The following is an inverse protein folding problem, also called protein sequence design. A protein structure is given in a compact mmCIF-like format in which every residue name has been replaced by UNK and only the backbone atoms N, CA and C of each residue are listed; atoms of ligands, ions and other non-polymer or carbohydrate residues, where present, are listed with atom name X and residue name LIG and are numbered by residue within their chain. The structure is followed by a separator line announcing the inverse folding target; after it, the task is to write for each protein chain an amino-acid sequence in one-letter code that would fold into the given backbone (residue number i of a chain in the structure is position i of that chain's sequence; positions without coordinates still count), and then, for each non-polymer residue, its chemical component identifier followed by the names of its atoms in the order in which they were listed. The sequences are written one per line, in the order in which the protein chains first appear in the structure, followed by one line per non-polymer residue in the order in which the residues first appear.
data_IF_686663883619
#
_entry.id   IF_686663883619
#
_cell.length_a   1.000
_cell.length_b   1.000
_cell.length_c   1.000
_cell.angle_alpha   90.00
_cell.angle_beta   90.00
_cell.angle_gamma   90.00
#
_symmetry.space_group_name_H-M   'P 1'
#
loop_
_entity.id
_entity.type
_entity.pdbx_description
1 polymer ?
#
# COMPACT_ATOMS: atom_id res chain seq x y z
N UNK A 1 23.46 29.89 36.85
CA UNK A 1 24.38 30.20 38.12
C UNK A 1 25.01 31.67 37.65
N UNK A 2 25.72 31.61 35.96
CA UNK A 2 26.70 33.03 35.50
C UNK A 2 25.72 34.39 35.52
N UNK A 3 24.60 34.40 36.23
CA UNK A 3 23.75 36.00 35.95
C UNK A 3 23.83 36.51 37.00
N UNK A 4 23.91 35.80 37.90
CA UNK A 4 24.00 36.48 39.31
C UNK A 4 25.19 37.39 39.53
N UNK A 5 26.57 36.51 38.57
CA UNK A 5 27.56 37.61 38.99
C UNK A 5 27.70 38.80 37.91
N UNK A 6 26.80 39.20 37.45
CA UNK A 6 26.75 40.68 36.90
C UNK A 6 27.09 41.67 37.72
N UNK A 7 28.13 42.14 37.55
CA UNK A 7 28.91 43.72 38.87
C UNK A 7 27.95 44.92 38.42
N UNK A 8 26.65 44.98 39.11
CA UNK A 8 26.60 46.35 39.30
C UNK A 8 27.39 47.42 39.51
N UNK A 9 27.23 48.74 38.82
CA UNK A 9 28.62 49.52 39.11
C UNK A 9 27.94 50.15 40.16
N UNK A 10 29.52 50.72 41.10
CA UNK A 10 29.36 50.99 42.38
C UNK A 10 28.35 52.49 42.02
N UNK A 11 27.47 52.88 42.90
CA UNK A 11 26.26 54.29 42.87
C UNK A 11 25.12 54.39 42.65
N UNK A 12 25.07 52.85 42.11
CA UNK A 12 23.37 52.61 41.34
C UNK A 12 22.57 51.90 42.45
N UNK A 13 22.43 52.32 43.72
CA UNK A 13 21.98 51.74 44.67
C UNK A 13 20.07 51.77 44.72
N UNK A 14 19.52 52.88 44.29
CA UNK A 14 18.65 53.13 44.06
C UNK A 14 17.83 52.49 42.47
N UNK A 15 18.63 52.44 41.84
CA UNK A 15 18.95 51.59 40.51
C UNK A 15 18.63 49.79 40.41
N UNK A 16 18.73 48.97 41.89
CA UNK A 16 19.37 48.00 41.81
C UNK A 16 18.04 47.12 41.53
N UNK A 17 16.97 47.38 42.33
CA UNK A 17 15.51 46.87 42.74
C UNK A 17 14.60 47.35 41.17
N UNK A 18 14.92 48.01 40.18
CA UNK A 18 14.83 47.99 38.82
C UNK A 18 15.58 47.78 37.87
N UNK A 19 16.42 46.89 37.96
CA UNK A 19 17.48 46.20 37.23
C UNK A 19 16.96 45.12 37.43
N UNK A 20 16.96 44.41 38.56
CA UNK A 20 16.42 43.51 39.45
C UNK A 20 15.02 43.29 38.63
N UNK A 21 13.99 43.68 38.60
CA UNK A 21 12.62 43.51 37.85
C UNK A 21 12.53 43.96 37.13
N UNK A 22 13.60 44.52 36.07
CA UNK A 22 13.60 44.56 34.99
C UNK A 22 14.62 42.86 34.22
N UNK A 23 15.26 42.53 35.04
CA UNK A 23 15.91 41.24 34.90
C UNK A 23 14.72 39.73 34.64
N UNK A 24 14.13 40.25 36.43
CA UNK A 24 12.63 39.13 36.29
C UNK A 24 12.16 38.82 35.32
N UNK A 25 11.66 40.53 34.56
CA UNK A 25 10.40 40.49 33.64
C UNK A 25 11.12 39.84 32.49
N UNK A 26 12.61 40.36 32.21
CA UNK A 26 13.41 39.55 30.57
C UNK A 26 13.59 38.28 31.15
N UNK A 27 13.94 37.41 31.76
CA UNK A 27 13.64 36.42 32.43
C UNK A 27 12.56 35.65 32.17
N UNK A 28 11.35 36.55 32.80
CA UNK A 28 10.27 35.40 32.87
C UNK A 28 9.10 35.44 31.25
N UNK A 29 9.77 37.01 31.01
CA UNK A 29 8.58 36.89 29.41
C UNK A 29 9.11 36.57 28.19
N UNK A 30 10.60 36.89 28.24
CA UNK A 30 10.76 36.81 26.98
C UNK A 30 12.41 35.53 26.94
N UNK A 31 12.91 35.14 27.69
CA UNK A 31 13.64 34.08 27.71
C UNK A 31 13.34 33.08 28.11
N UNK A 32 12.50 32.53 29.17
CA UNK A 32 11.91 31.49 29.34
C UNK A 32 10.84 30.82 28.21
N UNK A 33 10.26 31.19 27.90
CA UNK A 33 9.01 31.32 26.17
C UNK A 33 10.58 31.02 25.48
N UNK A 34 11.32 31.59 24.90
CA UNK A 34 12.29 31.12 23.91
C UNK A 34 12.55 29.88 24.30
N UNK A 35 13.14 29.98 25.57
CA UNK A 35 13.78 28.44 25.40
C UNK A 35 12.88 27.57 25.61
N UNK A 36 11.75 27.62 25.87
CA UNK A 36 10.25 26.74 26.17
C UNK A 36 9.97 26.34 24.04
N UNK A 37 9.61 27.11 23.65
CA UNK A 37 9.61 27.04 22.27
C UNK A 37 10.66 26.66 21.40
N UNK A 38 11.91 27.17 21.83
CA UNK A 38 12.99 25.93 20.78
C UNK A 38 13.04 24.45 21.87
N UNK A 39 12.95 24.25 22.81
CA UNK A 39 12.96 22.84 23.36
C UNK A 39 11.68 22.26 22.37
N UNK A 40 10.28 22.49 22.82
CA UNK A 40 9.55 22.30 21.93
C UNK A 40 9.86 22.13 20.36
N UNK A 41 10.27 22.52 20.04
CA UNK A 41 10.49 22.85 18.65
C UNK A 41 11.55 21.53 17.95
N UNK A 42 12.54 21.29 18.70
CA UNK A 42 13.37 20.30 18.95
C UNK A 42 13.04 18.87 19.03
N UNK A 43 11.84 18.64 19.81
CA UNK A 43 11.28 17.55 20.64
C UNK A 43 9.84 17.50 19.30
N UNK A 44 9.49 18.10 18.93
CA UNK A 44 8.44 18.03 18.16
C UNK A 44 9.45 17.51 16.77
N UNK A 45 10.28 18.07 16.24
CA UNK A 45 11.20 17.50 15.13
C UNK A 45 11.58 16.36 15.45
N UNK A 46 12.48 15.75 16.76
CA UNK A 46 12.28 14.15 16.16
C UNK A 46 11.31 13.21 16.47
N UNK A 47 10.06 13.70 17.05
CA UNK A 47 8.95 13.12 16.79
C UNK A 47 8.22 12.84 15.31
N UNK A 48 8.16 13.97 14.59
CA UNK A 48 8.11 13.88 13.28
C UNK A 48 8.77 13.20 12.47
N UNK A 49 10.06 12.61 12.62
CA UNK A 49 11.25 11.96 11.76
C UNK A 49 10.84 10.74 12.28
N UNK A 50 10.29 10.33 13.38
CA UNK A 50 9.83 8.86 14.02
C UNK A 50 8.40 8.83 13.11
N UNK A 51 7.69 9.33 13.13
CA UNK A 51 6.10 9.01 12.83
C UNK A 51 6.16 9.29 11.67
N UNK A 52 6.94 9.54 10.54
CA UNK A 52 7.54 10.05 9.07
C UNK A 52 7.64 8.56 8.90
N UNK A 53 8.88 8.18 9.49
CA UNK A 53 9.73 6.74 9.48
C UNK A 53 8.44 5.53 9.23
N UNK A 54 7.35 5.64 10.55
CA UNK A 54 6.52 4.07 10.68
C UNK A 54 5.33 4.77 9.40
N UNK A 55 5.09 5.97 8.96
CA UNK A 55 3.96 6.03 7.74
C UNK A 55 4.76 5.65 6.61
N UNK A 56 6.01 6.00 6.11
CA UNK A 56 6.96 5.46 5.13
C UNK A 56 7.08 3.67 5.33
N UNK A 57 7.19 2.77 6.18
CA UNK A 57 7.05 1.70 6.55
C UNK A 57 5.35 1.18 5.97
N UNK A 58 4.66 1.48 7.12
CA UNK A 58 2.93 1.38 6.25
C UNK A 58 2.53 1.43 5.28
N UNK A 59 3.15 2.69 4.30
CA UNK A 59 3.32 3.05 2.53
C UNK A 59 3.63 1.49 2.12
N UNK A 60 4.85 1.56 2.60
CA UNK A 60 5.60 0.28 1.71
C UNK A 60 4.77 -1.20 2.01
N UNK A 61 4.17 -1.53 3.15
CA UNK A 61 3.32 -2.72 3.06
C UNK A 61 2.20 -2.83 2.60
N UNK A 62 2.02 -1.76 2.79
CA UNK A 62 0.15 -1.40 1.81
C UNK A 62 0.87 -1.50 0.25
N UNK A 63 1.78 -0.62 -0.57
CA UNK A 63 1.88 -1.00 -1.75
C UNK A 63 2.53 -2.76 -2.35
N UNK A 64 3.41 -3.16 -1.04
CA UNK A 64 3.46 -5.02 -1.14
C UNK A 64 2.98 -5.80 -1.46
N UNK A 65 1.44 -5.41 -0.98
CA UNK A 65 0.35 -6.25 -0.91
C UNK A 65 0.86 -7.40 -2.52
N UNK A 66 0.58 -8.33 -2.18
CA UNK A 66 0.20 -9.16 -3.54
C UNK A 66 -0.84 -9.27 -4.08
N UNK A 67 -0.66 -9.30 -5.26
CA UNK A 67 -1.83 -8.97 -6.54
C UNK A 67 -2.68 -10.19 -6.67
N UNK A 68 -4.02 -9.73 -7.00
CA UNK A 68 -4.86 -11.07 -7.54
C UNK A 68 -4.77 -11.14 -9.45
N UNK A 69 -4.55 -11.21 -9.41
CA UNK A 69 -4.00 -11.62 -11.10
C UNK A 69 -4.63 -12.53 -11.83
N UNK A 70 -4.99 -12.77 -13.09
CA UNK A 70 -5.62 -13.81 -14.29
C UNK A 70 -7.02 -14.01 -13.54
N UNK A 71 -7.97 -13.48 -13.32
CA UNK A 71 -9.47 -13.12 -13.29
C UNK A 71 -9.85 -12.12 -13.05
N UNK A 72 -11.33 -12.27 -13.75
CA UNK A 72 -12.25 -11.18 -13.49
C UNK A 72 -12.77 -10.91 -12.35
N UNK A 73 -12.80 -9.63 -11.78
CA UNK A 73 -13.25 -9.16 -10.36
C UNK A 73 -14.27 -8.19 -10.13
N UNK A 74 -15.24 -8.39 -9.02
CA UNK A 74 -16.23 -7.53 -9.01
C UNK A 74 -15.33 -6.58 -7.70
N UNK A 75 -15.69 -5.34 -8.16
CA UNK A 75 -15.65 -4.21 -6.98
C UNK A 75 -16.64 -3.81 -6.20
N UNK A 76 -17.16 -3.99 -5.03
CA UNK A 76 -17.54 -3.31 -4.49
C UNK A 76 -17.99 -2.00 -3.30
N UNK A 77 -18.73 -1.02 -3.61
CA UNK A 77 -18.50 0.42 -2.63
C UNK A 77 -19.62 0.34 -2.00
N UNK A 78 -19.13 0.06 -0.94
CA UNK A 78 -21.11 -0.50 0.25
C UNK A 78 -21.51 0.91 0.39
N UNK A 79 -22.60 1.07 0.44
CA UNK A 79 -23.73 2.21 1.05
C UNK A 79 -24.73 1.75 1.48
N UNK A 80 -25.52 2.56 2.29
CA UNK A 80 -26.95 2.03 2.63
C UNK A 80 -27.63 3.05 1.96
N UNK A 81 -27.94 4.19 1.80
CA UNK A 81 -29.41 4.79 1.50
C UNK A 81 -28.74 4.98 -0.30
N UNK A 82 -27.56 5.47 -0.59
CA UNK A 82 -27.57 5.28 -2.09
C UNK A 82 -27.26 4.00 -2.83
N UNK A 83 -26.96 3.00 -2.37
CA UNK A 83 -27.06 1.93 -2.84
C UNK A 83 -25.42 1.26 -2.68
N UNK A 84 -25.17 -0.14 -2.90
CA UNK A 84 -23.47 -0.44 -3.08
C UNK A 84 -23.70 -0.66 -4.41
N UNK A 85 -22.29 0.23 -5.20
CA UNK A 85 -22.04 0.04 -6.22
C UNK A 85 -21.27 -0.86 -6.55
N UNK A 86 -21.42 -1.80 -7.98
CA UNK A 86 -20.53 -3.06 -8.47
C UNK A 86 -20.07 -2.39 -9.86
N UNK A 87 -18.12 -3.08 -10.12
CA UNK A 87 -18.35 -2.98 -10.72
C UNK A 87 -17.25 -3.58 -10.99
N UNK A 88 -17.35 -4.66 -12.37
CA UNK A 88 -16.50 -5.66 -12.82
C UNK A 88 -15.41 -5.17 -13.63
N UNK A 89 -14.48 -6.01 -13.31
CA UNK A 89 -13.19 -5.75 -14.39
C UNK A 89 -12.95 -7.33 -14.80
N UNK A 90 -11.35 -6.76 -16.29
CA UNK A 90 -11.39 -8.19 -16.85
C UNK A 90 -10.12 -8.56 -15.59
N UNK A 91 -9.41 -9.78 -16.26
CA UNK A 91 -7.88 -9.97 -16.25
C UNK A 91 -6.90 -8.83 -16.09
N UNK A 92 -7.29 -7.95 -17.00
CA UNK A 92 -6.34 -6.99 -17.35
C UNK A 92 -6.45 -5.24 -16.20
N UNK A 93 -7.51 -5.62 -15.84
CA UNK A 93 -8.25 -4.82 -14.73
C UNK A 93 -8.76 -3.22 -15.54
N UNK A 94 -9.17 -3.88 -16.85
CA UNK A 94 -10.15 -3.06 -17.73
C UNK A 94 -11.44 -3.17 -17.03
N UNK A 95 -12.78 -2.06 -17.15
CA UNK A 95 -14.18 -1.89 -17.09
C UNK A 95 -14.51 -2.39 -17.80
N UNK A 96 -15.58 -3.73 -17.65
CA UNK A 96 -16.54 -4.30 -18.25
C UNK A 96 -17.65 -4.16 -18.15
N UNK A 97 -18.25 -3.72 -16.97
CA UNK A 97 -19.52 -3.71 -16.80
C UNK A 97 -20.14 -2.88 -15.11
N UNK A 98 -21.51 -2.52 -15.08
CA UNK A 98 -21.22 -1.76 -13.68
C UNK A 98 -23.07 -1.78 -13.15
N UNK A 99 -23.26 -1.82 -12.15
CA UNK A 99 -24.75 -2.04 -11.70
C UNK A 99 -24.59 -1.75 -9.44
N UNK A 100 -25.72 -1.06 -9.47
CA UNK A 100 -26.24 -0.52 -8.12
C UNK A 100 -27.45 -1.88 -7.77
N UNK A 101 -27.20 -1.83 -6.36
CA UNK A 101 -27.86 -3.14 -5.80
C UNK A 101 -28.15 -2.38 -4.44
N UNK A 102 -29.07 -2.69 -3.64
CA UNK A 102 -29.94 -2.60 -2.65
C UNK A 102 -29.78 -3.38 -1.39
N UNK A 103 -29.18 -3.98 -1.43
CA UNK A 103 -28.98 -5.61 -0.23
C UNK A 103 -29.48 -5.00 1.35
N UNK A 104 -29.45 -4.27 0.96
CA UNK A 104 -29.55 -3.49 2.98
C UNK A 104 -30.99 -2.51 3.05
N UNK A 105 -30.88 -2.15 4.46
CA UNK A 105 -31.58 -0.72 4.44
C UNK A 105 -30.95 0.38 3.75
N UNK A 106 -31.93 1.33 3.83
CA UNK A 106 -33.28 1.42 4.06
C UNK A 106 -34.47 0.27 2.98
N UNK A 107 -33.84 0.10 2.17
CA UNK A 107 -34.72 -0.50 1.00
C UNK A 107 -34.76 -1.74 1.00
N UNK A 108 -33.45 -2.65 1.53
CA UNK A 108 -34.02 -4.18 1.81
C UNK A 108 -34.16 -4.70 0.55
N UNK A 109 -33.73 -4.79 -0.58
CA UNK A 109 -33.84 -5.26 -1.87
C UNK A 109 -32.63 -6.52 -2.04
N UNK A 110 -33.14 -7.23 -1.02
CA UNK A 110 -32.21 -8.75 -1.09
C UNK A 110 -32.36 -9.76 -2.67
N UNK A 111 -33.38 -9.27 -3.37
CA UNK A 111 -33.87 -10.64 -4.21
C UNK A 111 -33.48 -10.15 -5.50
N UNK A 112 -33.62 -8.51 -5.76
CA UNK A 112 -33.01 -8.38 -6.88
C UNK A 112 -32.18 -8.23 -7.16
N UNK A 113 -30.91 -7.48 -5.93
CA UNK A 113 -29.65 -7.34 -5.47
C UNK A 113 -29.28 -9.09 -6.18
N UNK A 114 -29.33 -10.22 -5.61
CA UNK A 114 -28.90 -11.70 -5.47
C UNK A 114 -29.33 -11.82 -7.02
N UNK A 115 -30.31 -11.57 -7.92
CA UNK A 115 -30.37 -11.39 -8.99
C UNK A 115 -28.85 -11.11 -10.07
N UNK A 116 -29.17 -9.99 -9.73
CA UNK A 116 -28.13 -8.71 -10.43
C UNK A 116 -26.60 -9.39 -10.54
N UNK A 117 -26.57 -9.41 -8.91
CA UNK A 117 -24.83 -10.23 -8.60
C UNK A 117 -24.65 -11.55 -9.67
N UNK A 118 -25.58 -12.34 -9.37
CA UNK A 118 -25.21 -14.02 -10.18
C UNK A 118 -25.00 -13.20 -12.05
N UNK A 119 -26.29 -12.76 -12.19
CA UNK A 119 -26.17 -12.44 -13.34
C UNK A 119 -24.48 -11.79 -13.99
N UNK A 120 -24.14 -10.62 -12.93
CA UNK A 120 -23.11 -10.25 -13.65
C UNK A 120 -21.41 -10.93 -13.16
N UNK A 121 -22.01 -11.83 -12.10
CA UNK A 121 -20.79 -12.86 -12.26
C UNK A 121 -20.88 -13.77 -12.99
N UNK A 122 -21.90 -14.66 -13.59
CA UNK A 122 -21.87 -15.70 -14.03
C UNK A 122 -21.29 -15.39 -15.86
N UNK A 123 -21.33 -13.92 -15.94
CA UNK A 123 -21.61 -13.32 -17.43
C UNK A 123 -20.07 -12.97 -17.46
N UNK A 124 -19.64 -12.75 -16.40
CA UNK A 124 -18.15 -12.71 -16.49
C UNK A 124 -17.05 -13.16 -15.91
N UNK A 125 -17.82 -14.26 -15.75
CA UNK A 125 -16.90 -15.11 -14.86
C UNK A 125 -16.19 -14.98 -13.49
N UNK A 126 -16.79 -13.84 -13.28
CA UNK A 126 -16.26 -13.75 -11.59
C UNK A 126 -15.65 -14.51 -10.41
N UNK A 127 -14.21 -14.68 -10.32
CA UNK A 127 -13.94 -15.63 -8.73
C UNK A 127 -13.62 -14.76 -7.79
N UNK A 128 -13.72 -13.70 -7.63
CA UNK A 128 -13.35 -12.93 -6.80
C UNK A 128 -14.38 -11.52 -6.44
N UNK A 129 -14.24 -11.22 -5.24
CA UNK A 129 -15.28 -9.90 -4.98
C UNK A 129 -14.22 -9.61 -4.52
N UNK A 130 -14.24 -7.63 -4.27
CA UNK A 130 -13.29 -6.93 -3.65
C UNK A 130 -14.56 -6.00 -2.98
N UNK A 131 -14.84 -5.86 -1.24
CA UNK A 131 -15.58 -5.18 -0.94
C UNK A 131 -15.10 -4.09 -0.29
N UNK A 132 -14.96 -2.81 -0.24
CA UNK A 132 -14.79 -1.69 0.75
C UNK A 132 -14.93 -1.68 2.05
N UNK A 133 -14.13 -1.09 2.89
CA UNK A 133 -13.95 -1.44 4.09
C UNK A 133 -15.13 -0.16 5.08
N UNK A 134 -15.75 0.51 3.93
CA UNK A 134 -16.62 1.82 4.51
C UNK A 134 -17.60 1.37 5.54
N UNK A 135 -18.80 2.47 5.24
CA UNK A 135 -19.95 2.26 5.51
C UNK A 135 -20.67 1.14 4.66
N UNK A 136 -21.40 0.56 5.62
CA UNK A 136 -22.37 -0.77 5.12
C UNK A 136 -21.53 -2.33 4.96
N UNK A 137 -20.37 -2.08 4.77
CA UNK A 137 -18.86 -3.28 4.36
C UNK A 137 -19.81 -4.33 5.05
N UNK A 138 -20.11 -4.35 6.60
CA UNK A 138 -20.37 -5.67 6.81
C UNK A 138 -21.77 -6.35 6.41
N UNK A 139 -22.90 -5.21 6.23
CA UNK A 139 -23.61 -6.00 6.01
C UNK A 139 -23.60 -6.57 4.05
N UNK A 140 -23.05 -5.62 3.43
CA UNK A 140 -22.44 -6.09 2.23
C UNK A 140 -21.88 -7.59 2.09
N UNK A 141 -20.88 -7.93 3.17
CA UNK A 141 -20.14 -9.06 3.72
C UNK A 141 -21.50 -10.15 3.83
N UNK A 142 -22.57 -9.74 4.71
CA UNK A 142 -23.20 -10.58 5.08
C UNK A 142 -23.93 -10.99 3.96
N UNK A 143 -24.85 -9.97 3.02
CA UNK A 143 -25.57 -10.29 1.81
C UNK A 143 -24.55 -11.16 0.80
N UNK A 144 -23.23 -11.23 0.31
CA UNK A 144 -22.32 -12.16 -0.32
C UNK A 144 -22.18 -13.67 0.41
N UNK A 145 -21.96 -13.54 2.06
CA UNK A 145 -21.78 -14.98 2.36
C UNK A 145 -23.45 -15.61 2.54
N UNK A 146 -24.76 -14.83 2.24
CA UNK A 146 -25.88 -15.51 2.15
C UNK A 146 -25.93 -15.72 0.70
N UNK A 147 -26.13 -15.03 -0.05
CA UNK A 147 -25.63 -15.77 -1.39
C UNK A 147 -25.19 -16.88 -1.57
N UNK A 148 -23.79 -17.18 -0.95
CA UNK A 148 -23.07 -17.98 -1.35
C UNK A 148 -23.69 -19.36 -1.04
N UNK A 149 -24.41 -19.34 0.38
CA UNK A 149 -25.47 -20.63 1.36
C UNK A 149 -26.42 -20.56 0.18
N UNK A 150 -27.14 -19.83 -0.22
CA UNK A 150 -28.22 -20.27 -1.13
C UNK A 150 -28.33 -20.68 -1.87
N UNK A 151 -27.01 -20.15 -3.04
CA UNK A 151 -26.62 -20.66 -4.04
C UNK A 151 -25.57 -21.57 -4.76
N UNK A 152 -24.60 -21.94 -3.99
CA UNK A 152 -23.41 -22.25 -4.08
C UNK A 152 -22.72 -21.39 -4.57
N UNK A 153 -22.81 -20.39 -5.02
CA UNK A 153 -22.42 -19.76 -6.12
C UNK A 153 -20.51 -19.22 -6.20
N UNK A 154 -20.02 -19.88 -4.86
CA UNK A 154 -18.64 -19.86 -4.47
C UNK A 154 -18.01 -18.53 -5.12
N UNK A 155 -18.90 -17.69 -4.59
CA UNK A 155 -18.20 -15.72 -5.07
C UNK A 155 -17.35 -16.01 -3.41
N UNK A 156 -15.83 -16.01 -3.50
CA UNK A 156 -15.05 -15.67 -2.48
C UNK A 156 -14.70 -14.09 -2.58
N UNK A 157 -14.85 -13.67 -1.29
CA UNK A 157 -14.74 -12.31 -0.87
C UNK A 157 -13.44 -12.50 -0.03
N UNK A 158 -13.42 -10.85 -0.15
CA UNK A 158 -12.41 -9.87 0.71
C UNK A 158 -12.63 -8.49 1.18
N UNK A 159 -12.31 -7.94 2.12
CA UNK A 159 -12.19 -6.98 2.24
C UNK A 159 -10.89 -6.11 2.04
N UNK A 160 -11.51 -4.58 1.06
CA UNK A 160 -9.98 -3.92 0.55
C UNK A 160 -10.43 -2.68 1.30
N UNK A 161 -9.21 -1.95 1.89
CA UNK A 161 -9.34 -0.57 2.46
C UNK A 161 -9.83 0.09 1.07
N UNK A 162 -10.79 1.04 0.78
CA UNK A 162 -11.34 2.43 0.23
C UNK A 162 -10.74 3.67 0.66
N UNK A 163 -9.98 3.61 1.83
CA UNK A 163 -9.11 5.31 1.83
C UNK A 163 -8.54 5.55 0.53
N UNK A 164 -8.74 6.89 -0.02
CA UNK A 164 -8.21 7.45 -1.00
C UNK A 164 -8.75 7.10 -2.15
N UNK A 165 -10.14 5.96 -2.13
CA UNK A 165 -10.67 6.02 -3.43
C UNK A 165 -11.50 7.18 -3.90
N UNK A 166 -12.48 7.31 -3.11
CA UNK A 166 -12.89 8.99 -3.25
C UNK A 166 -12.32 10.21 -3.86
N UNK A 167 -11.20 9.93 -3.33
CA UNK A 167 -9.82 11.31 -4.21
C UNK A 167 -9.33 10.91 -5.63
N UNK A 168 -9.48 9.43 -5.88
CA UNK A 168 -8.95 9.09 -7.34
C UNK A 168 -10.23 9.48 -7.89
N UNK A 169 -11.41 9.00 -7.11
CA UNK A 169 -12.54 8.72 -7.91
C UNK A 169 -12.86 10.31 -9.12
N UNK A 170 -13.09 11.31 -8.09
CA UNK A 170 -13.56 12.81 -8.14
C UNK A 170 -12.11 13.17 -8.89
N UNK A 171 -10.88 12.70 -9.19
CA UNK A 171 -9.45 13.28 -9.67
C UNK A 171 -9.84 13.48 -11.13
N UNK A 172 -9.07 14.40 -11.73
CA UNK A 172 -9.30 14.77 -13.24
C UNK A 172 -8.50 12.96 -14.21
N UNK A 173 -7.72 12.49 -13.25
CA UNK A 173 -6.82 11.21 -13.81
C UNK A 173 -8.23 10.20 -13.86
N UNK A 174 -8.94 9.77 -13.20
CA UNK A 174 -9.89 9.26 -13.07
C UNK A 174 -11.05 9.39 -13.93
N UNK A 175 -11.42 10.99 -14.30
CA UNK A 175 -12.42 11.59 -15.38
C UNK A 175 -12.07 11.10 -16.79
N UNK A 176 -10.49 11.13 -16.83
CA UNK A 176 -9.57 10.76 -18.49
C UNK A 176 -9.86 9.75 -18.65
N UNK A 177 -9.46 8.19 -17.22
CA UNK A 177 -9.23 7.04 -17.66
C UNK A 177 -11.00 6.49 -17.59
N UNK A 178 -12.04 7.21 -17.38
CA UNK A 178 -13.51 6.79 -17.35
C UNK A 178 -14.01 7.93 -17.82
N UNK A 179 -14.59 8.07 -19.06
CA UNK A 179 -14.85 9.58 -19.03
C UNK A 179 -16.08 9.93 -18.66
N UNK A 180 -17.00 8.18 -19.21
CA UNK A 180 -18.51 8.21 -19.61
C UNK A 180 -19.12 7.52 -18.17
N UNK A 181 -18.18 7.07 -17.22
CA UNK A 181 -18.65 6.65 -15.83
C UNK A 181 -18.80 7.79 -14.92
N UNK A 182 -19.96 7.58 -13.69
CA UNK A 182 -20.30 7.77 -12.87
C UNK A 182 -18.97 7.91 -11.93
N UNK A 183 -18.96 9.46 -10.74
CA UNK A 183 -17.72 9.02 -9.81
C UNK A 183 -17.76 8.15 -9.43
N UNK A 184 -18.98 7.41 -8.51
CA UNK A 184 -19.37 6.51 -7.81
C UNK A 184 -18.75 4.95 -8.42
N UNK A 185 -19.02 5.15 -9.69
CA UNK A 185 -18.93 3.73 -10.17
C UNK A 185 -17.19 3.87 -10.52
N UNK A 186 -16.51 4.91 -10.62
CA UNK A 186 -15.05 5.29 -10.45
C UNK A 186 -14.49 4.47 -8.88
N UNK A 187 -14.94 4.53 -8.17
CA UNK A 187 -15.13 4.66 -6.79
C UNK A 187 -14.62 2.87 -6.97
N UNK A 188 -16.11 1.86 -7.20
CA UNK A 188 -16.08 0.66 -7.35
C UNK A 188 -15.01 0.08 -8.35
N UNK A 189 -14.99 0.76 -9.28
CA UNK A 189 -13.35 -0.15 -9.89
C UNK A 189 -11.84 0.02 -9.17
N UNK A 190 -12.09 1.33 -8.81
CA UNK A 190 -10.63 1.60 -7.62
C UNK A 190 -10.28 0.25 -6.69
N UNK A 191 -11.58 -0.34 -6.01
CA UNK A 191 -11.52 -1.26 -5.33
C UNK A 191 -11.70 -2.33 -5.98
N UNK A 192 -11.77 -2.82 -6.78
CA UNK A 192 -11.66 -3.65 -7.69
C UNK A 192 -10.19 -3.64 -7.93
N UNK A 193 -9.65 -3.12 -8.48
CA UNK A 193 -8.34 -2.99 -9.07
C UNK A 193 -7.44 -2.74 -8.06
N UNK A 194 -7.34 -2.28 -6.93
CA UNK A 194 -6.52 -2.39 -5.78
C UNK A 194 -6.37 -3.69 -5.01
N UNK A 195 -7.71 -4.89 -5.35
CA UNK A 195 -7.67 -5.90 -4.75
C UNK A 195 -6.43 -6.85 -6.40
N UNK A 196 -6.75 -6.40 -7.71
CA UNK A 196 -6.23 -7.09 -8.37
C UNK A 196 -4.49 -6.85 -8.54
N UNK A 197 -4.07 -5.23 -8.39
CA UNK A 197 -3.39 -4.83 -7.96
C UNK A 197 -2.48 -4.16 -7.55
N UNK A 198 -2.38 -3.69 -5.76
CA UNK A 198 -2.54 -2.52 -5.02
C UNK A 198 -1.38 -1.41 -5.16
N UNK A 199 -0.45 -1.81 -5.62
CA UNK A 199 0.82 -0.79 -6.17
C UNK A 199 0.38 -0.28 -7.32
N UNK A 200 -0.24 -0.61 -8.21
CA UNK A 200 -0.18 0.05 -9.74
C UNK A 200 -1.60 0.60 -9.48
N UNK A 201 -2.78 0.28 -8.37
CA UNK A 201 -3.72 1.41 -8.06
C UNK A 201 -3.51 2.64 -7.16
N UNK A 202 -2.54 2.00 -6.28
CA UNK A 202 -2.40 3.36 -5.11
C UNK A 202 -1.58 4.59 -5.73
N UNK A 203 -0.41 4.14 -6.62
CA UNK A 203 0.21 5.15 -6.55
C UNK A 203 -0.65 6.17 -8.00
N UNK A 204 -1.98 6.29 -7.96
CA UNK A 204 -2.54 7.14 -8.57
C UNK A 204 -3.18 8.12 -7.75
N UNK A 205 -2.80 7.59 -6.04
CA UNK A 205 -3.46 8.49 -5.39
C UNK A 205 -2.35 9.15 -4.53
N UNK A 206 -2.70 10.47 -4.32
CA UNK A 206 -1.54 10.93 -3.14
C UNK A 206 -1.43 10.14 -1.97
N UNK A 207 -0.35 9.72 -1.70
CA UNK A 207 -0.07 8.67 -0.30
C UNK A 207 -0.63 9.38 0.94
N UNK A 208 -0.80 10.87 0.62
CA UNK A 208 -1.15 11.27 2.34
C UNK A 208 -2.70 10.82 1.90
N UNK A 209 -3.33 10.83 1.16
CA UNK A 209 -4.98 10.02 1.43
C UNK A 209 -5.11 8.67 1.16
N UNK A 210 -4.39 7.67 1.80
CA UNK A 210 -4.05 6.53 1.74
C UNK A 210 -4.17 6.30 3.28
N UNK A 211 -4.25 7.01 4.47
CA UNK A 211 -4.94 6.76 5.61
C UNK A 211 -3.60 5.85 6.47
N UNK A 212 -2.22 6.27 5.79
CA UNK A 212 -1.35 5.45 6.65
C UNK A 212 -0.74 5.33 7.82
N UNK A 213 -1.18 5.93 8.55
CA UNK A 213 -1.12 6.37 9.52
C UNK A 213 -1.90 7.77 10.66
N UNK A 214 -2.29 7.20 11.98
CA UNK A 214 -3.31 8.32 12.91
C UNK A 214 -2.07 9.77 12.95
N UNK A 215 -3.21 10.54 12.81
CA UNK A 215 -2.30 12.01 13.19
C UNK A 215 -1.04 12.52 11.97
N UNK A 216 -1.53 12.06 10.85
CA UNK A 216 -0.60 12.23 9.69
C UNK A 216 -0.16 13.60 8.96
N UNK A 217 -1.33 14.14 9.73
CA UNK A 217 -1.74 15.28 9.49
C UNK A 217 -0.67 16.24 10.66
N UNK A 218 -0.78 16.34 11.17
CA UNK A 218 0.50 16.89 12.52
C UNK A 218 1.24 17.10 12.20
N UNK A 219 2.41 16.15 11.37
CA UNK A 219 4.03 15.83 10.93
C UNK A 219 4.01 17.38 10.01
N UNK A 220 5.52 17.61 9.63
CA UNK A 220 5.67 17.98 8.92
C UNK A 220 5.99 17.48 7.56
N UNK A 221 4.67 18.60 6.94
CA UNK A 221 4.33 17.53 5.62
C UNK A 221 5.11 17.79 4.65
N UNK A 222 5.96 18.59 4.22
CA UNK A 222 7.36 18.67 3.52
C UNK A 222 7.89 17.19 3.07
N UNK A 223 8.54 16.80 4.68
CA UNK A 223 9.39 15.66 5.14
C UNK A 223 8.71 14.78 4.53
N UNK A 224 7.20 14.73 5.24
CA UNK A 224 5.88 13.04 4.89
C UNK A 224 5.88 12.96 3.51
N UNK A 225 6.03 14.17 2.69
CA UNK A 225 5.89 14.14 1.08
C UNK A 225 6.70 13.23 0.62
N UNK A 226 8.31 13.85 0.67
CA UNK A 226 9.72 13.47 0.35
C UNK A 226 9.49 12.16 0.78
N UNK A 227 9.36 11.51 2.14
CA UNK A 227 9.40 10.19 2.38
C UNK A 227 8.97 9.28 1.91
N UNK A 228 7.17 9.67 1.32
CA UNK A 228 6.47 8.95 0.94
C UNK A 228 6.54 8.59 -0.67
N UNK A 229 6.67 9.69 -1.11
CA UNK A 229 7.90 10.07 -2.83
C UNK A 229 8.68 8.79 -2.90
N UNK A 230 10.09 8.80 -2.19
CA UNK A 230 11.21 8.12 -1.96
C UNK A 230 10.54 6.93 -1.59
N UNK A 231 9.92 6.08 -1.01
CA UNK A 231 9.16 5.13 -0.57
C UNK A 231 8.93 4.52 -2.22
N UNK A 232 8.01 5.41 -2.79
CA UNK A 232 6.77 4.56 -3.51
C UNK A 232 7.91 4.23 -4.95
N UNK A 233 8.95 5.45 -4.80
CA UNK A 233 9.91 5.03 -6.43
C UNK A 233 10.59 4.20 -5.93
N UNK A 234 10.94 3.97 -4.75
CA UNK A 234 11.91 2.20 -4.46
C UNK A 234 11.15 1.02 -4.56
N UNK A 235 10.17 0.82 -4.26
CA UNK A 235 8.72 0.19 -4.85
C UNK A 235 8.72 -0.09 -5.70
N UNK A 236 8.23 0.73 -6.66
CA UNK A 236 7.88 0.66 -8.22
C UNK A 236 9.01 -0.22 -8.93
N UNK A 237 10.59 0.72 -8.45
CA UNK A 237 11.81 0.07 -8.91
C UNK A 237 12.35 -1.14 -8.79
N UNK A 238 11.37 -1.33 -7.46
CA UNK A 238 12.29 -2.93 -7.29
C UNK A 238 11.10 -3.93 -7.57
N UNK A 239 9.74 -3.67 -7.66
CA UNK A 239 9.15 -4.62 -7.97
C UNK A 239 9.20 -4.41 -9.49
N UNK A 240 9.65 -3.81 -10.18
CA UNK A 240 9.80 -3.35 -11.97
C UNK A 240 8.05 -3.34 -12.33
N UNK A 241 8.29 -2.65 -13.72
CA UNK A 241 6.79 -2.10 -14.64
C UNK A 241 7.17 -3.07 -15.29
N UNK A 242 5.78 -3.70 -16.15
CA UNK A 242 5.37 -3.88 -17.65
C UNK A 242 5.14 -2.65 -17.96
N UNK A 243 6.19 -2.09 -19.27
CA UNK A 243 5.67 -0.83 -19.80
C UNK A 243 4.31 -1.07 -21.15
N UNK A 244 3.65 -2.48 -21.01
CA UNK A 244 2.86 -2.40 -22.22
C UNK A 244 1.27 -2.65 -21.54
N UNK A 245 1.41 -2.70 -19.83
CA UNK A 245 0.31 -2.54 -18.97
C UNK A 245 0.14 -1.18 -18.01
N UNK A 246 1.11 -1.06 -18.32
CA UNK A 246 1.45 0.13 -16.59
C UNK A 246 0.82 1.37 -17.38
N UNK A 247 0.09 2.14 -16.00
CA UNK A 247 -0.41 3.47 -16.61
C UNK A 247 0.82 4.53 -16.26
N UNK A 248 0.33 5.80 -17.06
CA UNK A 248 1.50 6.84 -16.92
C UNK A 248 1.92 7.30 -15.81
N UNK A 249 1.11 7.49 -14.77
CA UNK A 249 1.57 7.71 -13.47
C UNK A 249 2.47 6.29 -12.67
N UNK A 250 2.07 5.25 -12.71
CA UNK A 250 3.11 4.25 -12.93
C UNK A 250 4.32 4.18 -13.45
N UNK A 251 4.49 4.50 -14.55
CA UNK A 251 5.78 4.46 -15.30
C UNK A 251 6.22 5.88 -14.84
N UNK A 252 6.06 6.97 -14.12
CA UNK A 252 6.29 8.12 -13.91
C UNK A 252 7.33 7.82 -12.54
N UNK A 253 6.98 6.85 -11.66
CA UNK A 253 7.84 6.84 -10.71
C UNK A 253 9.03 5.69 -10.84
N UNK A 254 9.07 5.22 -12.37
CA UNK A 254 10.53 4.12 -12.61
C UNK A 254 11.54 5.56 -12.38
N UNK A 255 12.65 4.60 -12.30
CA UNK A 255 13.55 6.34 -12.61
C UNK A 255 14.36 6.46 -13.91
N UNK A 256 14.37 7.59 -14.46
CA UNK A 256 14.99 8.16 -15.56
C UNK A 256 13.40 8.48 -16.28
N UNK A 257 12.07 8.18 -15.90
CA UNK A 257 11.03 8.64 -16.82
C UNK A 257 10.37 9.92 -15.86
N UNK A 258 9.86 10.87 -16.14
CA UNK A 258 8.87 11.88 -15.95
C UNK A 258 7.94 11.78 -16.42
N UNK A 259 6.40 12.30 -15.46
CA UNK A 259 5.45 11.83 -16.08
C UNK A 259 5.16 12.04 -17.18
N UNK A 260 5.63 13.56 -17.90
CA UNK A 260 5.81 13.55 -19.47
C UNK A 260 6.58 12.59 -20.54
N UNK A 261 7.33 12.05 -20.17
CA UNK A 261 8.00 10.83 -20.47
C UNK A 261 6.98 9.37 -20.37
N UNK A 262 6.35 9.19 -19.76
CA UNK A 262 5.70 8.30 -19.06
C UNK A 262 4.47 8.19 -19.92
N UNK A 263 3.67 9.55 -20.41
CA UNK A 263 3.06 9.95 -21.37
C UNK A 263 3.12 9.26 -22.38
N UNK A 264 4.48 10.22 -22.90
CA UNK A 264 4.69 9.70 -24.62
C UNK A 264 5.28 8.35 -24.67
N UNK A 265 5.11 7.83 -23.54
CA UNK A 265 5.63 5.70 -23.78
C UNK A 265 4.26 5.59 -23.86
N UNK A 266 3.24 5.61 -23.38
CA UNK A 266 1.65 5.36 -23.47
C UNK A 266 1.29 5.86 -24.83
N UNK A 267 1.62 6.83 -25.57
CA UNK A 267 1.38 7.40 -26.68
C UNK A 267 2.12 6.58 -28.02
N UNK A 268 2.86 6.44 -27.45
CA UNK A 268 3.98 5.26 -28.56
C UNK A 268 3.50 4.01 -28.58
N UNK A 269 3.10 3.30 -27.25
CA UNK A 269 2.51 2.22 -27.19
C UNK A 269 0.69 1.96 -28.09
N UNK A 270 0.21 3.12 -27.75
CA UNK A 270 -1.58 3.55 -28.54
C UNK A 270 -1.04 3.52 -30.09
N UNK A 271 -0.28 4.16 -30.71
CA UNK A 271 -0.08 4.56 -31.63
C UNK A 271 1.09 3.04 -32.38
N UNK A 272 1.65 2.19 -32.30
CA UNK A 272 2.68 1.27 -32.60
C UNK A 272 2.17 0.01 -32.01
N UNK A 273 1.41 -0.24 -31.07
CA UNK A 273 1.41 -1.27 -30.25
C UNK A 273 2.05 -1.44 -29.26
N UNK A 274 2.28 -2.68 -28.70
CA UNK A 274 2.51 -3.30 -27.72
C UNK A 274 4.53 -3.83 -27.73
N UNK A 275 5.43 -2.78 -27.16
CA UNK A 275 6.83 -3.03 -27.15
C UNK A 275 7.12 -4.45 -26.85
N UNK A 276 8.30 -4.70 -27.88
CA UNK A 276 8.69 -6.22 -27.98
C UNK A 276 9.99 -6.53 -27.51
N UNK A 277 10.65 -5.26 -27.18
CA UNK A 277 12.33 -4.95 -26.93
C UNK A 277 12.49 -3.81 -25.50
N UNK A 278 12.65 -3.94 -25.22
CA UNK A 278 13.47 -2.63 -24.13
C UNK A 278 13.87 -1.82 -24.68
N UNK A 279 14.83 -1.92 -25.37
CA UNK A 279 14.95 -1.08 -26.93
C UNK A 279 14.21 -0.06 -27.37
N UNK A 280 13.51 -0.53 -27.70
CA UNK A 280 12.10 0.74 -28.92
C UNK A 280 12.07 1.56 -27.68
N UNK A 281 11.91 1.42 -26.09
CA UNK A 281 11.93 3.05 -25.55
C UNK A 281 12.45 4.08 -26.07
N UNK A 282 13.97 3.46 -26.39
CA UNK A 282 14.42 4.95 -27.25
C UNK A 282 14.13 5.74 -28.49
N UNK A 283 12.89 4.73 -29.61
CA UNK A 283 11.99 5.49 -30.43
C UNK A 283 10.79 6.33 -29.60
N UNK A 284 10.32 6.87 -28.53
CA UNK A 284 9.18 7.27 -27.88
C UNK A 284 10.17 8.48 -27.92
N UNK A 285 9.21 9.44 -28.17
CA UNK A 285 10.15 10.90 -28.11
C UNK A 285 10.31 11.62 -26.94
N UNK A 286 11.37 12.13 -26.73
CA UNK A 286 12.07 12.38 -25.43
C UNK A 286 12.75 11.54 -24.36
N UNK A 287 12.60 10.16 -24.70
CA UNK A 287 13.21 9.42 -24.21
C UNK A 287 14.53 9.01 -24.89
N UNK A 288 15.95 9.63 -24.29
CA UNK A 288 17.33 9.74 -24.92
C UNK A 288 18.13 9.04 -23.76
N UNK A 289 19.44 8.42 -24.29
CA UNK A 289 20.12 7.42 -24.10
C UNK A 289 20.19 7.34 -22.81
N UNK A 290 20.53 8.20 -21.92
CA UNK A 290 20.58 8.29 -20.08
C UNK A 290 19.20 8.02 -19.64
N UNK A 291 17.87 8.45 -20.09
CA UNK A 291 16.82 8.28 -19.72
C UNK A 291 16.42 6.70 -19.54
N UNK A 292 16.67 6.32 -20.86
CA UNK A 292 16.66 4.55 -21.14
C UNK A 292 17.76 3.81 -20.05
N UNK A 293 18.85 4.53 -19.91
CA UNK A 293 19.80 3.48 -19.15
C UNK A 293 19.10 3.85 -17.64
N UNK A 294 18.62 5.01 -16.99
CA UNK A 294 18.65 4.64 -16.15
C UNK A 294 17.03 3.70 -16.16
N UNK A 295 16.09 3.68 -16.82
CA UNK A 295 14.77 3.03 -16.82
C UNK A 295 14.72 1.30 -16.92
N UNK A 296 15.52 1.21 -17.79
CA UNK A 296 15.75 -0.01 -18.52
C UNK A 296 15.84 -1.30 -17.32
N UNK A 297 16.57 -1.19 -16.47
CA UNK A 297 16.82 -2.01 -15.20
C UNK A 297 15.37 -2.35 -14.36
N UNK A 298 14.72 -1.46 -14.83
CA UNK A 298 13.38 -1.36 -13.84
C UNK A 298 11.84 -2.25 -14.80
N UNK A 299 12.35 -1.43 -15.46
CA UNK A 299 11.53 -2.02 -17.30
C UNK A 299 11.11 -3.39 -17.55
N UNK A 300 9.91 -3.64 -17.63
CA UNK A 300 9.78 -5.32 -17.95
C UNK A 300 8.61 -5.46 -19.15
N UNK A 301 8.88 -6.29 -20.03
CA UNK A 301 8.08 -6.42 -21.13
C UNK A 301 7.53 -7.95 -21.26
N UNK A 302 6.54 -8.14 -20.90
CA UNK A 302 5.87 -9.74 -20.56
C UNK A 302 5.73 -10.38 -21.87
N UNK A 303 6.35 -11.33 -21.89
CA UNK A 303 6.07 -12.24 -23.84
C UNK A 303 6.95 -10.90 -24.81
N UNK A 304 7.92 -10.56 -24.00
CA UNK A 304 9.20 -9.89 -24.90
C UNK A 304 10.27 -10.93 -25.84
N UNK A 305 10.64 -10.26 -26.57
CA UNK A 305 11.32 -10.96 -27.48
C UNK A 305 12.38 -11.58 -26.76
N UNK A 306 12.88 -11.31 -26.11
CA UNK A 306 14.17 -11.95 -25.04
C UNK A 306 13.60 -12.42 -23.78
N UNK A 307 14.32 -13.40 -23.09
CA UNK A 307 13.91 -13.72 -21.73
C UNK A 307 13.83 -12.36 -20.50
N UNK A 308 15.66 -11.74 -21.31
CA UNK A 308 16.00 -11.02 -20.97
C UNK A 308 15.17 -9.30 -20.51
N UNK A 309 14.48 -9.19 -21.94
CA UNK A 309 13.11 -7.90 -21.77
C UNK A 309 12.15 -8.25 -20.56
N UNK A 310 11.40 -9.31 -19.78
CA UNK A 310 11.05 -9.15 -18.79
C UNK A 310 11.93 -9.98 -17.51
N UNK A 311 12.91 -9.35 -17.30
CA UNK A 311 13.89 -9.44 -16.60
C UNK A 311 14.67 -8.54 -15.55
N UNK A 312 15.40 -8.06 -14.57
CA UNK A 312 15.71 -6.58 -14.07
C UNK A 312 17.34 -6.82 -14.48
N UNK A 313 17.51 -7.02 -15.53
CA UNK A 313 18.91 -7.49 -16.06
C UNK A 313 18.68 -6.22 -16.53
N UNK A 314 20.46 -5.33 -16.38
CA UNK A 314 19.96 -4.25 -17.34
C UNK A 314 20.69 -4.24 -18.73
N UNK A 315 20.36 -3.64 -19.74
CA UNK A 315 21.19 -4.19 -21.33
C UNK A 315 22.16 -4.11 -20.88
N UNK A 316 24.09 -3.47 -20.48
CA UNK A 316 24.85 -3.36 -20.21
C UNK A 316 25.34 -4.54 -20.37
N UNK A 317 24.49 -5.82 -19.20
CA UNK A 317 24.71 -6.39 -18.88
C UNK A 317 24.24 -8.13 -19.66
N UNK A 318 23.57 -7.51 -20.57
CA UNK A 318 22.85 -8.62 -21.44
C UNK A 318 23.94 -10.00 -22.05
N UNK A 319 25.50 -9.42 -22.60
CA UNK A 319 26.38 -10.01 -22.89
C UNK A 319 26.64 -11.29 -21.60
N UNK A 320 26.92 -10.71 -20.36
CA UNK A 320 27.14 -11.45 -19.08
C UNK A 320 25.93 -12.62 -18.81
N UNK A 321 25.01 -11.69 -19.16
CA UNK A 321 23.97 -12.45 -18.77
C UNK A 321 23.85 -14.04 -19.75
N UNK A 322 23.98 -13.46 -21.22
CA UNK A 322 24.01 -14.77 -21.93
C UNK A 322 25.02 -15.49 -21.85
N UNK A 323 26.13 -15.22 -21.63
CA UNK A 323 27.10 -16.21 -21.14
C UNK A 323 27.08 -17.32 -20.05
N UNK A 324 26.15 -16.28 -19.02
CA UNK A 324 25.77 -17.97 -17.65
C UNK A 324 24.52 -18.44 -17.90
N UNK A 325 23.66 -17.80 -18.96
CA UNK A 325 22.47 -18.62 -18.90
C UNK A 325 22.95 -19.97 -19.98
N UNK A 326 23.79 -20.24 -20.52
CA UNK A 326 23.89 -21.50 -20.49
C UNK A 326 24.79 -23.09 -19.77
N UNK A 327 25.22 -21.95 -18.20
CA UNK A 327 25.41 -22.62 -17.26
C UNK A 327 24.57 -23.33 -16.24
N UNK A 328 24.59 -24.31 -15.46
CA UNK A 328 24.15 -24.29 -14.35
C UNK A 328 24.41 -23.62 -13.67
N UNK A 329 23.75 -22.37 -13.56
CA UNK A 329 23.37 -21.59 -12.41
C UNK A 329 23.30 -21.74 -10.62
N UNK A 330 23.36 -23.32 -11.12
CA UNK A 330 23.13 -23.24 -9.05
C UNK A 330 24.76 -23.41 -8.53
N UNK A 331 25.75 -23.81 -10.07
CA UNK A 331 26.72 -24.14 -9.82
C UNK A 331 27.86 -22.82 -9.77
N UNK A 332 27.35 -22.12 -10.21
CA UNK A 332 28.23 -20.77 -10.26
C UNK A 332 29.19 -20.34 -8.93
N UNK A 333 30.17 -20.36 -8.99
CA UNK A 333 30.70 -19.64 -8.10
C UNK A 333 30.95 -17.95 -8.35
N UNK A 334 30.00 -17.13 -7.67
CA UNK A 334 29.57 -16.03 -8.33
C UNK A 334 31.51 -15.12 -7.80
N UNK A 335 32.27 -15.32 -7.14
CA UNK A 335 33.43 -14.85 -6.97
C UNK A 335 34.66 -15.01 -7.49
N UNK A 336 34.50 -16.32 -8.15
CA UNK A 336 35.53 -16.75 -9.03
C UNK A 336 34.80 -15.92 -10.74
N UNK A 337 33.63 -16.50 -10.94
CA UNK A 337 33.27 -15.99 -12.37
C UNK A 337 33.20 -14.79 -12.81
N UNK A 338 33.17 -14.14 -11.39
CA UNK A 338 32.94 -12.41 -11.54
C UNK A 338 33.97 -11.67 -12.22
N UNK A 339 35.35 -12.22 -11.78
CA UNK A 339 36.61 -12.16 -12.28
C UNK A 339 37.03 -12.28 -14.02
N UNK A 340 36.45 -13.68 -13.91
CA UNK A 340 36.71 -14.02 -15.53
C UNK A 340 35.81 -13.01 -16.40
N UNK A 341 34.64 -12.58 -16.00
CA UNK A 341 33.63 -12.15 -17.20
C UNK A 341 34.18 -10.12 -17.03
N UNK A 342 34.58 -9.86 -15.91
CA UNK A 342 35.01 -8.47 -15.45
C UNK A 342 33.81 -7.99 -15.49
N UNK A 343 33.27 -8.66 -14.09
CA UNK A 343 32.02 -7.42 -13.52
C UNK A 343 32.38 -7.79 -12.30
N UNK A 344 31.42 -6.99 -11.53
CA UNK A 344 31.48 -6.54 -9.90
C UNK A 344 30.49 -8.04 -9.55
N UNK A 345 31.06 -8.53 -7.90
CA UNK A 345 30.39 -9.78 -7.79
C UNK A 345 28.86 -10.14 -7.20
N UNK A 346 28.28 -8.60 -6.77
CA UNK A 346 27.55 -8.39 -6.12
C UNK A 346 26.34 -8.30 -7.70
N UNK A 347 26.84 -7.74 -8.55
CA UNK A 347 26.64 -7.96 -9.85
C UNK A 347 26.04 -9.01 -10.93
N UNK A 348 27.01 -10.09 -10.36
CA UNK A 348 26.83 -11.16 -10.93
C UNK A 348 25.76 -12.30 -10.30
N UNK A 349 25.96 -11.81 -8.93
CA UNK A 349 24.74 -12.88 -8.25
C UNK A 349 23.67 -12.11 -8.26
N UNK A 350 23.18 -10.88 -8.62
CA UNK A 350 22.02 -10.36 -8.87
C UNK A 350 21.60 -10.97 -10.45
N UNK A 351 22.67 -10.73 -11.54
CA UNK A 351 22.22 -11.83 -12.75
C UNK A 351 21.70 -13.27 -12.55
N UNK A 352 22.47 -14.01 -11.92
CA UNK A 352 22.07 -15.29 -11.17
C UNK A 352 20.61 -15.18 -10.96
N UNK A 353 20.65 -14.50 -10.10
CA UNK A 353 19.10 -14.26 -9.76
C UNK A 353 18.02 -14.16 -10.56
N UNK A 354 17.99 -12.85 -10.96
CA UNK A 354 16.98 -13.04 -12.41
C UNK A 354 17.01 -13.52 -13.66
N UNK A 355 18.05 -14.80 -13.57
CA UNK A 355 18.03 -15.56 -14.49
C UNK A 355 17.14 -17.22 -13.97
N UNK A 356 17.41 -17.18 -12.66
CA UNK A 356 16.89 -18.76 -12.18
C UNK A 356 15.00 -17.96 -12.04
N UNK A 357 14.76 -16.52 -12.04
CA UNK A 357 13.18 -16.72 -12.19
C UNK A 357 13.19 -15.01 -12.55
N UNK A 358 12.90 -15.32 -14.01
CA UNK A 358 13.03 -13.70 -14.57
C UNK A 358 11.70 -13.37 -14.64
N UNK A 359 11.76 -12.21 -14.36
CA UNK A 359 9.92 -11.53 -13.93
C UNK A 359 9.64 -12.07 -13.05
N UNK A 360 10.53 -12.32 -12.49
CA UNK A 360 10.22 -12.69 -10.50
C UNK A 360 9.53 -11.05 -9.69
N UNK A 361 8.15 -11.30 -9.17
CA UNK A 361 7.70 -10.04 -8.53
C UNK A 361 8.19 -10.54 -7.18
N UNK A 362 8.34 -9.54 -6.21
CA UNK A 362 8.89 -10.05 -4.68
C UNK A 362 7.28 -10.58 -4.09
N UNK A 363 6.41 -9.98 -4.42
CA UNK A 363 4.93 -9.50 -4.00
C UNK A 363 4.65 -11.41 -3.73
N UNK A 364 5.06 -12.06 -4.65
CA UNK A 364 4.85 -13.28 -4.81
C UNK A 364 5.31 -14.39 -3.68
N UNK A 365 6.49 -13.63 -3.27
CA UNK A 365 6.82 -14.37 -2.06
C UNK A 365 6.08 -14.37 -0.66
N UNK A 366 5.08 -13.11 -0.57
CA UNK A 366 4.44 -12.73 0.22
C UNK A 366 2.86 -13.59 0.23
N UNK A 367 2.48 -14.48 1.98
CA UNK A 367 1.40 -14.52 2.12
C UNK A 367 -0.10 -13.94 1.23
N UNK A 368 -1.01 -15.36 0.09
CA UNK A 368 -1.68 -14.67 -1.12
C UNK A 368 -2.95 -13.87 0.38
N UNK A 369 -3.34 -12.86 -0.07
CA UNK A 369 -4.95 -12.68 0.33
C UNK A 369 -6.16 -13.36 1.07
N UNK A 370 -6.04 -13.44 1.90
CA UNK A 370 -6.84 -14.37 2.34
C UNK A 370 -8.32 -14.40 1.84
N UNK A 371 -9.06 -14.89 1.13
CA UNK A 371 -10.32 -15.01 0.78
C UNK A 371 -11.51 -15.70 2.12
N UNK A 372 -12.75 -14.83 2.24
CA UNK A 372 -13.99 -15.69 3.09
C UNK A 372 -15.15 -16.27 2.16
N UNK A 373 -15.72 -16.97 2.49
CA UNK A 373 -16.52 -17.58 1.82
C UNK A 373 -18.06 -17.38 2.65
N UNK A 374 -17.55 -16.84 3.90
CA UNK A 374 -18.79 -17.09 5.24
C UNK A 374 -18.14 -15.71 6.15
N UNK A 375 -19.58 -15.21 6.62
CA UNK A 375 -19.22 -14.47 8.26
C UNK A 375 -19.12 -14.53 9.39
N UNK A 376 -18.08 -14.82 10.27
CA UNK A 376 -17.49 -15.34 11.54
C UNK A 376 -18.75 -14.91 12.74
N UNK A 377 -19.35 -15.52 13.53
CA UNK A 377 -20.62 -14.94 14.35
C UNK A 377 -19.68 -14.94 15.65
N UNK A 378 -19.46 -14.15 16.58
CA UNK A 378 -18.57 -14.18 17.81
C UNK A 378 -19.40 -15.73 18.87
N UNK A 379 -20.71 -15.66 18.40
CA UNK A 379 -21.14 -16.37 19.96
C UNK A 379 -20.52 -18.18 18.92
N UNK A 380 -19.83 -17.98 17.87
CA UNK A 380 -19.46 -19.27 17.24
C UNK A 380 -17.39 -19.24 17.74
N UNK A 381 -17.27 -18.26 18.68
CA UNK A 381 -15.99 -18.31 18.80
C UNK A 381 -15.89 -18.85 20.32
N UNK A 382 -14.64 -19.68 20.23
CA UNK A 382 -14.49 -20.86 22.20
C UNK A 382 -13.35 -19.85 22.60
N UNK A 383 -12.79 -19.74 23.19
CA UNK A 383 -11.59 -19.49 24.17
C UNK A 383 -11.02 -20.97 23.86
N UNK A 384 -9.40 -20.44 23.60
CA UNK A 384 -8.83 -21.54 23.57
C UNK A 384 -8.93 -21.68 21.61
N UNK A 385 -9.53 -21.74 20.61
CA UNK A 385 -9.80 -21.83 19.47
C UNK A 385 -8.35 -20.70 19.28
N UNK A 386 -8.21 -21.13 17.26
CA UNK A 386 -7.57 -20.52 16.29
C UNK A 386 -8.38 -20.05 15.20
N UNK A 387 -8.28 -18.66 15.15
CA UNK A 387 -8.65 -17.90 14.32
C UNK A 387 -8.08 -16.94 12.95
N UNK A 388 -7.80 -16.74 11.77
CA UNK A 388 -7.29 -16.36 11.37
C UNK A 388 -7.66 -14.51 11.22
N UNK A 389 -6.69 -13.87 10.71
CA UNK A 389 -6.96 -12.28 10.22
C UNK A 389 -6.26 -11.23 9.89
N UNK A 390 -6.45 -10.47 9.56
CA UNK A 390 -6.02 -9.16 8.98
C UNK A 390 -5.31 -8.15 10.04
N UNK A 391 -4.25 -7.51 10.40
CA UNK A 391 -3.63 -6.26 11.32
C UNK A 391 -4.58 -5.27 10.54
N UNK A 392 -5.40 -4.26 11.18
CA UNK A 392 -6.11 -3.53 10.59
C UNK A 392 -5.57 -2.06 11.50
N UNK A 393 -5.43 -1.71 12.51
CA UNK A 393 -4.66 -1.25 13.09
C UNK A 393 -3.70 -1.26 14.48
N UNK A 394 -2.73 -0.52 14.30
CA UNK A 394 -1.59 -0.77 15.40
C UNK A 394 -1.39 0.72 16.66
N UNK A 395 -1.47 0.47 17.67
CA UNK A 395 -1.54 1.34 18.42
C UNK A 395 -0.25 0.76 19.82
N UNK A 396 -0.15 1.92 20.56
CA UNK A 396 1.01 1.50 21.66
C UNK A 396 1.28 0.34 22.75
N UNK A 397 -0.20 0.30 22.65
CA UNK A 397 -0.82 -0.89 23.51
C UNK A 397 -0.76 -2.44 23.09
N UNK A 398 -0.96 -2.27 21.84
CA UNK A 398 -1.88 -3.32 20.86
C UNK A 398 -1.75 -3.45 19.62
N UNK A 399 -2.51 -4.65 18.89
CA UNK A 399 -3.07 -4.46 17.38
C UNK A 399 -4.57 -4.90 17.39
N UNK A 400 -4.81 -4.09 16.34
CA UNK A 400 -6.62 -4.96 16.37
C UNK A 400 -6.41 -5.43 15.16
N UNK A 401 -7.17 -6.76 15.25
CA UNK A 401 -7.02 -7.12 13.57
C UNK A 401 -8.90 -8.06 13.27
N UNK A 402 -8.81 -7.82 12.77
CA UNK A 402 -10.20 -8.06 11.94
C UNK A 402 -9.92 -9.78 11.06
N UNK A 403 -10.73 -9.80 12.56
CA UNK A 403 -11.19 -11.77 12.25
C UNK A 403 -12.22 -12.54 11.42
N UNK A 404 -12.87 -11.05 11.33
CA UNK A 404 -14.32 -11.44 10.31
C UNK A 404 -15.90 -11.01 11.37
N UNK A 405 -15.17 -10.43 12.62
CA UNK A 405 -16.13 -10.12 13.48
C UNK A 405 -16.82 -8.65 13.11
N UNK A 406 -17.64 -7.94 13.75
CA UNK A 406 -18.42 -6.77 13.87
C UNK A 406 -17.40 -5.93 14.42
N UNK A 407 -16.54 -6.38 15.39
CA UNK A 407 -15.53 -5.36 16.13
C UNK A 407 -14.59 -6.18 15.57
N UNK A 408 -13.20 -5.55 15.50
CA UNK A 408 -11.97 -5.73 15.48
C UNK A 408 -11.39 -6.56 16.46
N UNK A 409 -10.46 -7.73 16.63
CA UNK A 409 -10.06 -8.33 18.09
C UNK A 409 -9.10 -7.49 18.39
N UNK A 410 -8.24 -7.83 19.48
CA UNK A 410 -7.33 -6.93 19.72
C UNK A 410 -6.09 -8.14 20.41
N UNK A 411 -5.02 -8.16 20.01
CA UNK A 411 -3.73 -8.78 20.47
C UNK A 411 -2.85 -7.28 21.03
N UNK A 412 -3.05 -7.36 22.75
CA UNK A 412 -2.14 -6.71 23.60
C UNK A 412 -0.60 -6.95 23.19
N UNK A 413 -0.01 -5.89 23.35
CA UNK A 413 1.23 -6.05 23.16
C UNK A 413 2.35 -7.13 23.83
N UNK A 414 2.11 -7.63 25.40
CA UNK A 414 2.02 -8.56 26.09
C UNK A 414 1.90 -10.18 25.34
N UNK A 415 1.02 -10.12 24.28
CA UNK A 415 0.63 -11.00 23.48
C UNK A 415 0.93 -11.26 22.12
N UNK A 416 2.23 -10.64 21.59
CA UNK A 416 3.21 -10.51 20.38
C UNK A 416 3.75 -11.45 20.09
N UNK A 417 4.79 -11.56 21.49
CA UNK A 417 5.96 -12.54 21.35
C UNK A 417 6.34 -12.65 22.43
N UNK A 418 7.05 -13.74 22.73
CA UNK A 418 8.03 -14.30 23.64
C UNK A 418 8.90 -13.39 24.32
N UNK A 419 9.23 -12.57 23.43
CA UNK A 419 10.48 -12.18 23.76
C UNK A 419 9.71 -10.97 24.01
N UNK A 420 10.25 -9.95 24.59
CA UNK A 420 9.48 -8.47 25.38
C UNK A 420 9.87 -7.41 23.88
N UNK A 421 8.37 -6.82 23.74
CA UNK A 421 8.15 -6.20 22.50
C UNK A 421 8.42 -4.43 23.19
N UNK A 422 8.83 -3.90 22.36
CA UNK A 422 9.10 -2.18 23.05
C UNK A 422 7.50 -1.41 22.61
N UNK A 423 7.42 -1.80 21.26
CA UNK A 423 6.26 -1.33 20.23
C UNK A 423 5.78 -1.96 19.80
N UNK A 424 4.15 -2.43 19.59
CA UNK A 424 3.55 -3.14 18.57
C UNK A 424 4.56 -3.29 16.70
N UNK A 425 4.97 -2.41 16.53
CA UNK A 425 5.16 -1.83 15.27
C UNK A 425 6.63 -3.15 14.90
N UNK A 426 7.54 -3.94 16.39
CA UNK A 426 8.37 -4.48 16.14
C UNK A 426 8.12 -6.01 15.58
N UNK A 427 6.53 -6.35 16.40
CA UNK A 427 6.28 -7.74 16.34
C UNK A 427 5.16 -7.85 14.62
N UNK A 428 4.34 -6.77 14.67
CA UNK A 428 3.54 -6.65 13.84
C UNK A 428 3.49 -5.74 12.89
N UNK A 429 2.84 -5.52 11.51
CA UNK A 429 2.79 -4.97 10.57
C UNK A 429 1.18 -4.66 9.78
N UNK A 430 0.60 -3.52 9.97
CA UNK A 430 -0.52 -3.21 9.03
C UNK A 430 -0.73 -3.80 7.96
N UNK A 431 -2.21 -4.18 8.24
CA UNK A 431 -2.40 -5.29 6.94
C UNK A 431 -1.78 -6.34 7.05
N UNK A 432 -0.71 -7.14 7.73
CA UNK A 432 -0.16 -8.23 7.77
C UNK A 432 -1.58 -9.68 8.09
N UNK A 433 -1.35 -10.20 6.87
CA UNK A 433 -2.40 -11.91 7.55
C UNK A 433 -1.62 -12.55 8.74
N UNK A 434 -2.39 -13.38 9.81
CA UNK A 434 -1.86 -13.98 10.37
C UNK A 434 -2.73 -15.38 10.36
N UNK A 435 -2.47 -16.25 10.35
CA UNK A 435 -2.61 -17.34 9.55
C UNK A 435 -3.30 -18.12 11.11
N UNK A 436 -2.77 -18.01 11.91
CA UNK A 436 -2.77 -18.71 13.32
C UNK A 436 -2.72 -17.95 14.79
N UNK A 437 -4.39 -17.18 15.42
CA UNK A 437 -4.05 -16.42 16.39
C UNK A 437 -4.96 -17.24 17.48
N UNK A 438 -4.70 -17.11 18.33
CA UNK A 438 -5.16 -17.63 19.63
C UNK A 438 -6.62 -16.67 19.89
N UNK A 439 -7.69 -16.69 20.65
CA UNK A 439 -8.75 -16.63 20.92
C UNK A 439 -8.68 -17.00 22.91
N UNK A 440 -8.05 -15.80 23.15
CA UNK A 440 -7.53 -15.68 24.92
C UNK A 440 -9.19 -15.35 25.51
N UNK A 441 -9.76 -14.40 24.80
CA UNK A 441 -11.21 -13.40 25.29
C UNK A 441 -12.22 -13.71 24.89
N UNK A 442 -13.51 -13.78 24.99
CA UNK A 442 -14.76 -13.40 24.40
C UNK A 442 -15.95 -13.02 25.26
N UNK A 443 -15.70 -11.20 25.15
CA UNK A 443 -16.73 -10.64 25.57
C UNK A 443 -17.83 -10.08 24.90
N UNK A 444 -19.01 -11.15 24.94
CA UNK A 444 -20.34 -11.26 23.95
C UNK A 444 -21.27 -9.90 24.04
N UNK A 445 -21.09 -9.78 25.72
CA UNK A 445 -22.20 -8.25 26.02
C UNK A 445 -21.28 -6.86 25.13
N UNK A 446 -19.87 -7.01 25.60
CA UNK A 446 -19.33 -5.79 24.67
C UNK A 446 -18.90 -6.15 23.34
N UNK A 447 -19.25 -7.06 22.69
CA UNK A 447 -18.65 -7.58 21.69
C UNK A 447 -17.32 -7.44 21.51
N UNK A 448 -15.95 -7.83 22.31
CA UNK A 448 -14.73 -7.88 22.20
C UNK A 448 -13.83 -9.25 21.96
N UNK A 449 -13.27 -9.32 21.74
CA UNK A 449 -12.33 -10.68 21.83
C UNK A 449 -10.71 -9.55 22.32
N UNK A 450 -10.46 -10.57 23.00
CA UNK A 450 -8.97 -10.83 23.04
C UNK A 450 -8.31 -12.14 22.10
N UNK A 451 -7.34 -11.47 21.90
CA UNK A 451 -5.97 -12.36 21.24
C UNK A 451 -4.97 -12.46 21.57
N UNK A 452 -4.27 -13.54 21.35
CA UNK A 452 -2.90 -13.86 21.25
C UNK A 452 -2.10 -14.72 20.46
N UNK A 453 -0.58 -14.48 20.30
CA UNK A 453 0.13 -15.13 19.15
C UNK A 453 1.25 -15.86 19.71
N UNK A 454 1.06 -16.12 21.02
CA UNK A 454 1.93 -16.93 21.66
C UNK A 454 1.32 -17.53 23.16
#
# INVERSE_FOLDING_TARGET
ENIKSYKIPRGAASSKELLFDAYADGLKRLLLPSIEREVQSIVKEKADLSAIGVFGKNLNQLLMTPPVTKRALLGVDPAFVSGCKLAVIDENGNYLESAVIYPTAPKNDYHNSKTKVLELTNRHNVTGVAIGNGTASRETQEFFARVNKEENAKLNYTVVSEAGASVYSASKLAQDEYPKLDVTIRGAISIAQRLRDPMATLVKIDPKSLGIGQYQHDVNQKLLEKKLGDVTQDLVNRVGVDVNSASATLLSHVAGLSLKLAQNVIAFRDENGNFKTKSELLKVKGVGKKAYEQAAGFIRIINGKSVFDNSGIHPESYEVAKKISTLDLSKIDASQKSKELGVGEQTLKDIIKELQKPGFDPREELPPIPFKEGVTDIKTLKEGSFVSGIVRNITDFGAFVDIGLKNDGMIHISKMSLKRVVHPLEALSLNQYLPQIEVIEVDLEKGKVGLSLV
#
